data_IF_319783544801
#
_entry.id   IF_319783544801
#
_cell.length_a   1.000
_cell.length_b   1.000
_cell.length_c   1.000
_cell.angle_alpha   90.00
_cell.angle_beta   90.00
_cell.angle_gamma   90.00
#
_symmetry.space_group_name_H-M   'P 1'
#
loop_
_entity.id
_entity.type
_entity.pdbx_description
1 polymer ?
#
# COMPACT_ATOMS: atom_id res chain seq x y z
N UNK A 1 8.67 18.06 20.99
CA UNK A 1 9.43 17.75 20.05
C UNK A 1 10.10 16.31 19.63
N UNK A 2 8.89 15.06 19.93
CA UNK A 2 9.18 13.88 20.13
C UNK A 2 8.44 12.47 19.58
N UNK A 3 7.33 12.90 19.40
CA UNK A 3 5.89 12.43 19.22
C UNK A 3 5.45 11.84 17.35
N UNK A 4 5.83 12.97 16.80
CA UNK A 4 5.21 12.31 15.49
C UNK A 4 6.13 11.64 14.63
N UNK A 5 7.09 11.28 15.45
CA UNK A 5 7.97 9.75 14.24
C UNK A 5 7.29 7.96 15.03
N UNK A 6 6.41 7.86 15.62
CA UNK A 6 5.63 6.96 16.22
C UNK A 6 4.44 6.28 14.79
N UNK A 7 4.74 5.94 13.84
CA UNK A 7 6.30 6.38 12.61
C UNK A 7 5.28 5.64 11.70
N UNK A 8 5.77 6.47 10.91
CA UNK A 8 5.81 6.41 8.91
C UNK A 8 5.68 5.19 8.61
N UNK A 9 6.59 4.24 9.64
CA UNK A 9 6.80 2.86 9.22
C UNK A 9 6.19 1.72 10.19
N UNK A 10 5.44 2.27 11.04
CA UNK A 10 4.53 1.31 11.38
C UNK A 10 2.93 1.44 10.87
N UNK A 11 2.67 2.45 9.87
CA UNK A 11 1.81 2.74 9.45
C UNK A 11 1.84 2.22 8.26
N UNK A 12 3.33 2.21 7.32
CA UNK A 12 3.37 1.63 5.93
C UNK A 12 3.57 -0.08 6.24
N UNK A 13 3.72 -0.37 7.37
CA UNK A 13 3.97 -1.64 8.10
C UNK A 13 2.33 -2.47 7.80
N UNK A 14 1.48 -1.42 8.45
CA UNK A 14 -0.42 -1.71 8.36
C UNK A 14 -0.94 -2.02 7.11
N UNK A 15 -0.52 -0.89 6.76
CA UNK A 15 -1.10 -0.72 4.67
C UNK A 15 -0.15 -2.22 4.29
N UNK A 16 1.52 -2.31 4.25
CA UNK A 16 1.64 -3.47 3.74
C UNK A 16 0.90 -5.38 3.78
N UNK A 17 0.17 -5.18 5.39
CA UNK A 17 -0.54 -5.92 5.77
C UNK A 17 -1.83 -6.14 5.39
N UNK A 18 -2.51 -5.29 5.32
CA UNK A 18 -3.57 -4.90 4.62
C UNK A 18 -3.45 -5.15 3.00
N UNK A 19 -2.31 -4.92 2.33
CA UNK A 19 -2.17 -5.40 1.03
C UNK A 19 -1.85 -6.76 0.86
N UNK A 20 -1.29 -7.47 1.60
CA UNK A 20 -0.99 -8.95 1.85
C UNK A 20 -2.21 -9.84 2.14
N UNK A 21 -2.80 -9.17 3.39
CA UNK A 21 -3.92 -9.82 3.88
C UNK A 21 -5.25 -9.98 2.73
N UNK A 22 -5.60 -8.51 1.70
CA UNK A 22 -6.41 -8.91 0.71
C UNK A 22 -6.02 -9.31 -0.19
N UNK A 23 -5.04 -9.35 -1.19
CA UNK A 23 -4.49 -10.09 -2.54
C UNK A 23 -3.90 -11.79 -1.81
N UNK A 24 -4.00 -11.89 -0.80
CA UNK A 24 -3.80 -13.46 -0.41
C UNK A 24 -5.00 -14.03 -0.96
N UNK A 25 -6.14 -13.78 -0.76
CA UNK A 25 -7.45 -14.02 -0.95
C UNK A 25 -7.55 -13.92 -2.15
N UNK A 26 -7.69 -12.89 -2.79
CA UNK A 26 -8.39 -12.66 -3.92
C UNK A 26 -7.40 -13.44 -5.02
N UNK A 27 -5.61 -13.69 -5.13
CA UNK A 27 -5.03 -14.34 -5.49
C UNK A 27 -5.38 -15.56 -5.61
N UNK A 28 -5.62 -15.65 -4.64
CA UNK A 28 -6.16 -17.57 -4.70
C UNK A 28 -7.41 -18.01 -5.54
N UNK A 29 -7.84 -17.59 -6.24
CA UNK A 29 -8.51 -18.07 -7.49
C UNK A 29 -7.90 -17.30 -8.67
N UNK A 30 -7.19 -18.50 -9.70
CA UNK A 30 -6.64 -18.59 -10.31
C UNK A 30 -7.38 -17.26 -12.20
N UNK A 31 -8.69 -17.17 -11.83
CA UNK A 31 -9.40 -15.98 -12.62
C UNK A 31 -8.78 -14.83 -12.62
N UNK A 32 -8.25 -14.39 -11.40
CA UNK A 32 -7.60 -13.59 -11.37
C UNK A 32 -6.22 -13.17 -11.71
N UNK A 33 -6.32 -12.44 -12.78
CA UNK A 33 -4.87 -12.04 -13.80
C UNK A 33 -4.25 -11.06 -13.76
N UNK A 34 -5.34 -9.86 -13.38
CA UNK A 34 -4.58 -8.24 -13.06
C UNK A 34 -4.92 -8.15 -11.87
N UNK A 35 -3.58 -7.22 -11.48
CA UNK A 35 -3.92 -6.15 -10.20
C UNK A 35 -3.44 -4.50 -11.41
N UNK A 36 -4.55 -3.78 -10.89
CA UNK A 36 -4.22 -2.19 -10.92
C UNK A 36 -3.77 -1.48 -9.75
N UNK A 37 -3.69 -0.45 -9.63
CA UNK A 37 -2.64 0.58 -8.55
C UNK A 37 -3.76 1.94 -8.91
N UNK A 38 -4.77 2.30 -8.68
CA UNK A 38 -5.12 3.73 -9.11
C UNK A 38 -4.22 5.07 -8.28
N UNK A 39 -3.45 5.11 -9.07
CA UNK A 39 -2.24 6.11 -8.86
C UNK A 39 -1.04 5.31 -8.50
N UNK A 40 0.34 6.26 -8.83
CA UNK A 40 1.64 5.41 -8.87
C UNK A 40 2.38 5.59 -7.41
N UNK A 41 2.02 7.01 -6.83
CA UNK A 41 2.68 7.39 -5.63
C UNK A 41 1.96 8.27 -4.68
N UNK A 42 2.39 8.26 -3.55
CA UNK A 42 1.44 8.86 -2.32
C UNK A 42 1.44 10.24 -2.56
N UNK A 43 2.38 11.04 -3.36
CA UNK A 43 2.41 12.46 -3.89
C UNK A 43 1.06 13.27 -4.53
N UNK A 44 0.62 12.19 -5.50
CA UNK A 44 -0.14 12.42 -6.03
C UNK A 44 -1.58 11.76 -5.88
N UNK A 45 -2.02 10.79 -4.80
CA UNK A 45 -3.16 9.97 -4.25
C UNK A 45 -3.99 11.24 -4.29
N UNK A 46 -5.22 10.78 -4.75
CA UNK A 46 -6.42 11.60 -5.43
C UNK A 46 -7.57 11.79 -3.68
N UNK A 47 -6.49 10.52 -2.74
CA UNK A 47 -7.28 10.54 -1.20
C UNK A 47 -6.89 12.20 -0.61
N UNK A 48 -5.56 12.44 -0.50
CA UNK A 48 -5.00 13.26 0.21
C UNK A 48 -6.55 14.53 -0.47
N UNK A 49 -7.15 15.02 -1.03
CA UNK A 49 -7.91 15.79 -1.45
C UNK A 49 -9.27 15.28 -0.82
N UNK A 50 -10.09 14.13 -0.81
CA UNK A 50 -11.20 13.32 -0.58
C UNK A 50 -11.32 12.69 0.63
N UNK A 51 -10.20 12.24 1.18
CA UNK A 51 -9.89 11.69 2.71
C UNK A 51 -8.66 11.98 3.34
N UNK A 52 -8.60 13.34 3.63
CA UNK A 52 -7.42 13.71 4.58
C UNK A 52 -7.54 13.41 5.84
N UNK A 53 -6.12 12.58 6.32
CA UNK A 53 -6.47 13.00 7.76
C UNK A 53 -6.74 14.07 8.14
N UNK A 54 -7.56 13.74 9.94
CA UNK A 54 -7.39 14.65 10.72
C UNK A 54 -7.00 15.08 11.70
N UNK A 55 -5.50 14.03 11.90
CA UNK A 55 -4.42 14.96 11.80
C UNK A 55 -3.68 15.62 11.34
N UNK A 56 -4.05 16.21 9.97
CA UNK A 56 -3.43 16.43 8.45
C UNK A 56 -1.90 15.75 8.63
N UNK A 57 -1.65 14.46 8.67
CA UNK A 57 -0.39 13.72 7.89
C UNK A 57 -0.99 13.45 6.42
N UNK A 58 0.15 13.37 5.65
CA UNK A 58 -0.13 12.73 4.83
C UNK A 58 -1.01 11.40 4.20
N UNK A 59 -1.86 11.18 3.89
CA UNK A 59 -2.20 9.60 3.48
C UNK A 59 -1.27 9.31 2.58
N UNK A 60 -0.99 7.27 3.20
CA UNK A 60 -0.03 7.20 2.23
C UNK A 60 -0.59 5.31 1.67
N UNK A 61 -1.70 5.67 0.64
CA UNK A 61 -2.22 4.47 0.48
C UNK A 61 -1.24 3.57 -0.75
N UNK A 62 -0.31 3.73 -1.49
CA UNK A 62 -0.24 3.63 -2.41
C UNK A 62 1.83 2.92 -2.66
N UNK A 63 2.05 2.28 -3.49
CA UNK A 63 3.40 1.45 -3.24
C UNK A 63 4.98 2.15 -3.43
N UNK A 64 4.84 3.51 -3.27
CA UNK A 64 5.42 4.23 -3.36
C UNK A 64 5.39 5.67 -2.68
N UNK A 65 6.34 6.23 -2.03
CA UNK A 65 5.77 7.38 -1.17
C UNK A 65 6.30 8.68 -2.14
N UNK A 66 6.36 10.51 -1.48
CA UNK A 66 6.18 11.04 -2.19
C UNK A 66 7.29 11.48 -2.78
N UNK A 67 8.46 10.98 -2.63
CA UNK A 67 9.85 10.78 -3.18
C UNK A 67 10.22 9.66 -4.32
N UNK A 68 9.19 8.88 -4.21
CA UNK A 68 9.17 8.08 -5.37
C UNK A 68 9.69 6.12 -4.90
N UNK A 69 10.22 5.93 -3.27
CA UNK A 69 10.89 5.41 -2.91
C UNK A 69 10.01 4.40 -3.02
N UNK A 70 9.95 2.67 -2.93
CA UNK A 70 9.39 1.73 -2.31
C UNK A 70 9.03 1.81 -1.39
N UNK A 71 7.79 1.18 -1.03
CA UNK A 71 7.39 0.86 0.29
C UNK A 71 7.47 -0.31 0.74
N UNK A 72 6.72 -0.57 1.86
CA UNK A 72 6.35 -2.15 2.44
C UNK A 72 5.80 -2.78 1.61
N UNK A 73 4.68 -2.19 1.08
CA UNK A 73 3.63 -2.34 0.25
C UNK A 73 3.59 -2.72 -0.77
N UNK A 74 4.73 -2.36 -1.59
CA UNK A 74 5.42 -3.30 -2.53
C UNK A 74 5.53 -4.46 -2.59
N UNK A 75 6.52 -4.49 -1.71
CA UNK A 75 6.56 -6.34 -1.08
C UNK A 75 5.61 -6.96 -0.66
N UNK A 76 5.06 -6.59 -0.14
CA UNK A 76 3.90 -7.25 0.27
C UNK A 76 3.05 -7.80 -1.42
N UNK A 77 2.97 -6.66 -2.22
CA UNK A 77 2.17 -6.99 -3.34
C UNK A 77 2.89 -8.09 -3.98
N UNK A 78 4.58 -8.12 -4.18
CA UNK A 78 5.41 -9.13 -4.83
C UNK A 78 5.35 -10.53 -4.55
N UNK A 79 5.14 -10.13 -2.91
CA UNK A 79 5.05 -11.60 -2.03
C UNK A 79 4.04 -12.09 -2.64
N UNK A 80 2.71 -11.62 -2.67
CA UNK A 80 1.09 -12.08 -2.67
C UNK A 80 1.02 -12.70 -4.18
N UNK A 81 1.63 -12.09 -5.39
CA UNK A 81 1.71 -12.65 -6.90
C UNK A 81 2.88 -13.80 -6.36
N UNK A 82 4.11 -14.19 -5.89
CA UNK A 82 5.10 -15.37 -5.82
C UNK A 82 4.21 -16.29 -5.13
N UNK A 83 3.26 -16.34 -3.89
CA UNK A 83 3.11 -17.00 -3.47
C UNK A 83 1.54 -17.50 -4.18
N UNK A 84 1.13 -16.85 -4.95
CA UNK A 84 -0.45 -17.23 -5.60
C UNK A 84 -0.06 -18.35 -6.85
N UNK A 85 -1.08 -19.33 -6.41
CA UNK A 85 -1.58 -20.29 -7.72
C UNK A 85 -0.66 -19.94 -9.22
N UNK A 86 -0.10 -20.81 -9.68
CA UNK A 86 0.22 -21.06 -11.13
C UNK A 86 -1.45 -20.37 -11.70
N UNK A 87 -1.84 -19.86 -13.09
CA UNK A 87 -2.21 -18.91 -13.25
C UNK A 87 -2.08 -18.84 -14.96
#
# INVERSE_FOLDING_TARGET
MQTCLKAIEVRDRIVAEAYYNYLSVVLDEPAVTTIINWGLTDRYTWLSDFAPRSDGAEVRPLLRDRQYNVKPAWKAVVKTIKEAPAR
#
